data_IF_083118499556
#
_entry.id   IF_083118499556
#
_cell.length_a   1.000
_cell.length_b   1.000
_cell.length_c   1.000
_cell.angle_alpha   90.00
_cell.angle_beta   90.00
_cell.angle_gamma   90.00
#
_symmetry.space_group_name_H-M   'P 1'
#
loop_
_entity.id
_entity.type
_entity.pdbx_description
1 polymer ?
#
# COMPACT_ATOMS: atom_id res chain seq x y z
N UNK A 1 18.00 -55.00 29.83
CA UNK A 1 17.62 -55.14 28.76
C UNK A 1 16.31 -55.48 28.55
N UNK A 2 15.43 -54.74 27.76
CA UNK A 2 13.85 -55.31 27.11
C UNK A 2 13.37 -53.91 27.18
N UNK A 3 12.65 -53.32 25.96
CA UNK A 3 12.19 -52.03 26.12
C UNK A 3 10.35 -52.38 25.93
N UNK A 4 9.81 -51.44 27.14
CA UNK A 4 8.22 -51.41 26.73
C UNK A 4 7.36 -50.86 25.71
N UNK A 5 6.57 -51.19 24.75
CA UNK A 5 6.23 -50.99 23.71
C UNK A 5 5.06 -49.69 23.40
N UNK A 6 4.72 -49.70 22.28
CA UNK A 6 4.11 -48.35 21.67
C UNK A 6 2.92 -49.16 21.27
N UNK A 7 1.94 -48.97 21.72
CA UNK A 7 0.38 -49.44 21.05
C UNK A 7 0.18 -48.28 19.96
N UNK A 8 -0.33 -48.83 18.51
CA UNK A 8 -0.54 -47.95 17.84
C UNK A 8 -2.42 -48.50 17.66
N UNK A 9 -3.26 -47.37 17.97
CA UNK A 9 -4.14 -47.57 18.00
C UNK A 9 -4.65 -47.53 16.48
N UNK A 10 -5.00 -48.49 15.95
CA UNK A 10 -6.45 -48.48 14.47
C UNK A 10 -7.80 -48.04 14.56
N UNK A 11 -7.87 -47.15 13.74
CA UNK A 11 -9.35 -46.28 14.18
C UNK A 11 -9.80 -46.82 12.50
N UNK A 12 -9.99 -47.72 11.81
CA UNK A 12 -10.81 -47.90 10.56
C UNK A 12 -12.56 -47.06 10.68
N UNK A 13 -12.95 -46.03 10.37
CA UNK A 13 -14.36 -46.04 10.16
C UNK A 13 -15.34 -46.23 9.27
N UNK A 14 -16.28 -46.85 9.12
CA UNK A 14 -17.13 -47.05 8.30
C UNK A 14 -18.03 -46.31 8.09
N UNK A 15 -17.93 -45.57 7.22
CA UNK A 15 -18.77 -44.88 6.44
C UNK A 15 -18.24 -44.52 5.21
N UNK A 16 -18.36 -45.23 3.96
CA UNK A 16 -18.00 -44.86 2.35
C UNK A 16 -19.29 -46.01 1.69
N UNK A 17 -20.70 -45.99 1.87
CA UNK A 17 -21.29 -46.45 1.03
C UNK A 17 -22.60 -45.55 0.39
N UNK A 18 -22.28 -44.03 0.14
CA UNK A 18 -23.34 -43.22 -0.46
C UNK A 18 -22.73 -41.98 -1.26
N UNK A 19 -22.11 -42.03 -2.05
CA UNK A 19 -20.88 -41.18 -2.58
C UNK A 19 -20.80 -40.85 -3.85
N UNK A 20 -21.93 -41.21 -4.14
CA UNK A 20 -21.99 -40.83 -6.32
C UNK A 20 -22.76 -39.30 -6.31
N UNK A 21 -23.47 -38.75 -5.56
CA UNK A 21 -24.36 -37.23 -5.87
C UNK A 21 -23.27 -35.86 -5.61
N UNK A 22 -22.83 -36.12 -4.14
CA UNK A 22 -22.03 -35.73 -3.27
C UNK A 22 -20.81 -35.13 -3.85
N UNK A 23 -19.97 -35.92 -4.23
CA UNK A 23 -18.49 -36.33 -5.43
C UNK A 23 -18.42 -34.79 -6.24
N UNK A 24 -20.02 -34.91 -7.22
CA UNK A 24 -19.26 -33.93 -8.44
C UNK A 24 -19.53 -32.11 -7.82
N UNK A 25 -20.53 -32.28 -6.74
CA UNK A 25 -20.83 -31.00 -6.09
C UNK A 25 -19.43 -30.59 -5.29
N UNK A 26 -19.21 -31.66 -4.21
CA UNK A 26 -17.89 -31.49 -3.62
C UNK A 26 -16.48 -31.24 -4.37
N UNK A 27 -16.07 -32.45 -5.60
CA UNK A 27 -14.93 -31.45 -6.60
C UNK A 27 -15.01 -30.56 -7.10
N UNK A 28 -16.63 -29.53 -7.32
CA UNK A 28 -16.60 -28.60 -8.13
C UNK A 28 -16.45 -27.24 -7.13
N UNK A 29 -16.69 -27.68 -5.88
CA UNK A 29 -16.54 -26.80 -4.46
C UNK A 29 -15.05 -26.73 -4.71
N UNK A 30 -14.22 -27.66 -3.92
CA UNK A 30 -12.93 -27.62 -4.31
C UNK A 30 -11.99 -26.94 -4.93
N UNK A 31 -12.32 -27.47 -6.36
CA UNK A 31 -11.56 -26.58 -7.67
C UNK A 31 -11.70 -25.22 -7.49
N UNK A 32 -12.72 -24.62 -6.71
CA UNK A 32 -13.13 -22.89 -6.80
C UNK A 32 -12.61 -22.69 -5.38
N UNK A 33 -12.82 -23.19 -4.11
CA UNK A 33 -11.88 -22.57 -3.00
C UNK A 33 -10.28 -23.00 -3.52
N UNK A 34 -9.83 -23.70 -4.09
CA UNK A 34 -8.08 -23.53 -4.44
C UNK A 34 -7.88 -23.19 -5.60
N UNK A 35 -9.02 -22.77 -6.16
CA UNK A 35 -8.47 -21.62 -7.35
C UNK A 35 -7.08 -20.52 -7.10
N UNK A 36 -6.88 -20.41 -7.99
CA UNK A 36 -4.80 -19.58 -7.15
C UNK A 36 -5.59 -18.43 -7.64
N UNK A 37 -6.49 -17.96 -7.96
CA UNK A 37 -7.13 -16.02 -7.56
C UNK A 37 -7.65 -15.98 -6.44
N UNK A 38 -8.28 -17.37 -5.89
CA UNK A 38 -9.41 -17.44 -4.69
C UNK A 38 -7.85 -17.77 -3.52
N UNK A 39 -7.28 -18.09 -3.66
CA UNK A 39 -5.64 -18.48 -2.70
C UNK A 39 -4.80 -16.57 -2.83
N UNK A 40 -4.92 -16.31 -3.96
CA UNK A 40 -4.37 -14.93 -4.02
C UNK A 40 -4.74 -14.00 -2.84
N UNK A 41 -6.01 -14.13 -3.55
CA UNK A 41 -7.29 -13.11 -2.42
C UNK A 41 -7.11 -13.17 -1.09
N UNK A 42 -6.96 -14.52 -0.54
CA UNK A 42 -6.86 -14.75 1.27
C UNK A 42 -5.62 -13.91 1.61
N UNK A 43 -4.28 -14.68 0.77
CA UNK A 43 -3.13 -13.88 0.74
C UNK A 43 -3.20 -12.43 0.84
N UNK A 44 -4.09 -12.06 -0.07
CA UNK A 44 -4.05 -10.12 -0.10
C UNK A 44 -5.07 -9.52 1.39
N UNK A 45 -6.07 -10.25 1.03
CA UNK A 45 -7.00 -9.78 2.50
C UNK A 45 -6.35 -10.41 3.62
N UNK A 46 -5.49 -11.25 4.00
CA UNK A 46 -4.91 -11.83 5.48
C UNK A 46 -3.89 -10.90 5.81
N UNK A 47 -3.50 -9.60 5.08
CA UNK A 47 -2.64 -8.61 5.40
C UNK A 47 -3.45 -7.34 5.39
N UNK A 48 -3.01 -6.72 6.87
CA UNK A 48 -3.45 -5.40 7.12
C UNK A 48 -3.35 -4.64 6.16
N UNK A 49 -2.64 -4.34 5.48
CA UNK A 49 -2.50 -3.64 4.82
C UNK A 49 -3.27 -3.74 3.15
N UNK A 50 -3.51 -4.86 2.93
CA UNK A 50 -4.57 -5.47 2.04
C UNK A 50 -6.06 -4.79 2.12
N UNK A 51 -6.60 -5.24 4.07
CA UNK A 51 -7.83 -4.88 4.29
C UNK A 51 -7.74 -3.59 4.23
N UNK A 52 -7.17 -2.54 5.11
CA UNK A 52 -6.65 -0.77 4.98
C UNK A 52 -6.84 -0.34 3.44
N UNK A 53 -6.39 -0.74 2.25
CA UNK A 53 -6.44 -0.34 1.28
C UNK A 53 -8.00 -0.32 0.56
N UNK A 54 -8.80 -1.83 0.70
CA UNK A 54 -9.79 -2.01 0.15
C UNK A 54 -10.86 -1.06 1.20
N UNK A 55 -10.75 -0.86 2.32
CA UNK A 55 -11.35 -0.06 2.86
C UNK A 55 -11.74 1.54 2.71
N UNK A 56 -10.15 1.43 1.99
CA UNK A 56 -9.89 3.10 1.51
C UNK A 56 -10.78 3.30 0.27
N UNK A 57 -10.41 2.37 -1.00
CA UNK A 57 -11.22 2.24 -1.58
C UNK A 57 -12.63 2.67 -1.95
N UNK A 58 -13.26 1.87 -0.80
CA UNK A 58 -14.72 1.56 -0.29
C UNK A 58 -15.19 2.86 0.30
N UNK A 59 -14.21 3.67 1.14
CA UNK A 59 -14.24 5.41 2.04
C UNK A 59 -14.65 6.02 0.91
N UNK A 60 -13.66 6.45 -0.44
CA UNK A 60 -13.54 7.30 -1.52
C UNK A 60 -14.61 6.96 -2.64
N UNK A 61 -14.97 6.07 -3.09
CA UNK A 61 -16.50 5.46 -3.43
C UNK A 61 -17.56 6.02 -2.78
N UNK A 62 -17.69 5.80 -1.30
CA UNK A 62 -18.83 5.93 -1.14
C UNK A 62 -18.68 7.95 -0.64
N UNK A 63 -17.57 8.64 -0.46
CA UNK A 63 -17.26 10.28 -0.71
C UNK A 63 -18.16 10.36 -2.30
N UNK A 64 -17.04 9.96 -3.35
CA UNK A 64 -17.97 10.16 -4.62
C UNK A 64 -19.24 10.52 -4.66
N UNK A 65 -19.82 9.22 -4.26
CA UNK A 65 -21.58 9.35 -4.55
C UNK A 65 -21.89 10.03 -3.48
N UNK A 66 -21.40 10.13 -2.13
CA UNK A 66 -22.10 10.95 -1.27
C UNK A 66 -22.01 12.84 -1.82
N UNK A 67 -21.19 13.02 -2.59
CA UNK A 67 -20.98 14.39 -3.39
C UNK A 67 -21.44 14.43 -4.45
N UNK A 68 -21.80 13.11 -5.27
CA UNK A 68 -22.79 13.33 -6.44
C UNK A 68 -23.92 12.98 -6.45
N UNK A 69 -24.04 12.67 -5.65
CA UNK A 69 -25.79 12.03 -5.46
C UNK A 69 -26.48 12.86 -4.14
N UNK A 70 -25.94 13.46 -3.41
CA UNK A 70 -25.94 14.21 -2.15
C UNK A 70 -26.49 13.29 -0.90
N UNK A 71 -25.81 12.15 -1.06
CA UNK A 71 -26.30 10.82 0.02
C UNK A 71 -25.59 10.74 1.26
N UNK A 72 -26.67 11.27 2.15
CA UNK A 72 -26.50 10.95 3.66
C UNK A 72 -26.00 9.71 3.85
N UNK A 73 -26.42 8.77 3.61
CA UNK A 73 -25.62 7.46 3.96
C UNK A 73 -24.83 7.21 3.63
N UNK A 74 -24.11 7.51 2.32
CA UNK A 74 -22.98 7.32 1.50
C UNK A 74 -21.72 7.96 2.35
N UNK A 75 -22.12 9.27 2.89
CA UNK A 75 -21.34 9.62 4.18
C UNK A 75 -21.48 9.45 5.34
N UNK A 76 -22.38 8.51 5.91
CA UNK A 76 -21.95 8.11 7.12
C UNK A 76 -21.39 6.81 6.85
N UNK A 77 -21.34 5.81 5.81
CA UNK A 77 -20.70 4.87 5.43
C UNK A 77 -19.24 5.50 5.21
N UNK A 78 -19.15 6.36 4.45
CA UNK A 78 -17.75 6.84 4.68
C UNK A 78 -16.90 7.03 5.74
N UNK A 79 -17.74 7.58 6.96
CA UNK A 79 -17.10 7.70 8.37
C UNK A 79 -16.66 6.69 8.95
N UNK A 80 -17.39 5.58 8.94
CA UNK A 80 -17.32 4.16 9.46
C UNK A 80 -16.01 3.71 8.62
N UNK A 81 -15.88 3.80 7.47
CA UNK A 81 -15.09 3.13 6.57
C UNK A 81 -13.15 3.94 7.37
N UNK A 82 -13.37 5.12 7.41
CA UNK A 82 -12.41 6.43 7.83
C UNK A 82 -12.10 5.78 9.38
N UNK A 83 -12.84 5.25 10.02
CA UNK A 83 -12.30 5.08 11.42
C UNK A 83 -12.01 3.49 11.55
N UNK A 84 -12.64 2.18 10.82
CA UNK A 84 -12.16 1.46 11.01
C UNK A 84 -10.51 0.95 10.32
N UNK A 85 -10.35 2.03 9.11
CA UNK A 85 -8.94 2.26 8.65
C UNK A 85 -7.99 3.18 9.27
N UNK A 86 -8.36 3.83 10.39
CA UNK A 86 -7.26 4.61 11.87
C UNK A 86 -7.34 3.25 12.52
N UNK A 87 -8.13 2.51 13.14
CA UNK A 87 -7.80 1.39 13.47
C UNK A 87 -6.59 0.57 13.03
N UNK A 88 -6.78 0.09 11.57
CA UNK A 88 -5.89 -0.75 11.17
C UNK A 88 -4.31 -0.04 11.16
N UNK A 89 -4.60 1.04 11.44
CA UNK A 89 -3.02 2.02 11.07
C UNK A 89 -2.56 1.92 12.23
N UNK A 90 -3.23 1.57 13.55
CA UNK A 90 -2.91 1.22 14.86
C UNK A 90 -1.37 1.01 15.18
N UNK A 91 -0.27 1.64 16.05
CA UNK A 91 0.86 1.11 15.73
C UNK A 91 2.07 1.34 14.75
N UNK A 92 1.23 1.81 13.39
CA UNK A 92 1.97 2.04 11.79
C UNK A 92 2.95 2.63 11.57
N UNK A 93 2.89 4.13 12.98
CA UNK A 93 4.45 5.04 13.08
C UNK A 93 5.51 4.06 13.43
N UNK A 94 5.98 2.95 14.36
CA UNK A 94 6.63 2.15 14.77
C UNK A 94 7.62 2.07 12.81
N UNK A 95 6.53 1.49 12.14
CA UNK A 95 7.01 0.79 11.03
C UNK A 95 7.89 2.03 10.14
N UNK A 96 7.50 3.42 10.17
CA UNK A 96 8.08 4.65 9.60
C UNK A 96 9.27 5.28 10.49
N UNK A 97 8.92 4.96 11.84
CA UNK A 97 10.48 5.09 12.39
C UNK A 97 11.50 4.10 11.84
N UNK A 98 11.38 2.83 12.30
CA UNK A 98 12.26 1.94 11.85
C UNK A 98 13.08 1.88 10.29
N UNK A 99 11.66 2.79 8.98
CA UNK A 99 12.47 2.77 7.79
C UNK A 99 13.33 4.12 7.83
N UNK A 100 13.31 5.18 8.43
CA UNK A 100 13.98 6.21 8.99
C UNK A 100 15.19 6.15 9.37
N UNK A 101 15.22 5.09 10.28
CA UNK A 101 16.88 5.02 11.02
C UNK A 101 17.05 4.00 9.83
N UNK A 102 16.70 3.39 8.86
CA UNK A 102 17.21 2.60 8.38
C UNK A 102 17.78 3.55 7.29
N UNK A 103 17.16 4.28 6.44
CA UNK A 103 17.37 5.43 5.58
C UNK A 103 18.58 5.78 6.05
N UNK A 104 18.18 6.31 7.46
CA UNK A 104 19.83 7.48 7.78
C UNK A 104 20.91 6.60 8.11
N UNK A 105 21.03 5.40 8.99
CA UNK A 105 22.21 4.72 9.08
C UNK A 105 22.76 4.05 7.55
N UNK A 106 22.14 3.70 6.33
CA UNK A 106 22.54 3.63 5.05
C UNK A 106 23.48 4.07 4.48
N UNK A 107 24.26 3.37 4.22
CA UNK A 107 26.22 3.70 3.81
C UNK A 107 25.79 3.93 2.22
N UNK A 108 26.92 4.97 1.99
CA UNK A 108 26.86 5.40 0.36
C UNK A 108 26.61 4.68 -0.85
N UNK A 109 27.30 3.00 -0.67
CA UNK A 109 27.09 2.04 -1.64
C UNK A 109 25.34 1.34 -1.23
N UNK A 110 24.22 1.90 -0.72
CA UNK A 110 22.88 1.32 -0.76
C UNK A 110 22.01 2.20 -0.83
N UNK A 111 22.26 3.21 -0.96
CA UNK A 111 21.71 4.33 -1.44
C UNK A 111 22.14 5.39 -2.53
N UNK A 112 22.69 5.32 -3.75
CA UNK A 112 23.91 6.00 -4.16
C UNK A 112 23.62 7.06 -4.52
N UNK A 113 22.57 7.77 -4.00
CA UNK A 113 22.35 9.53 -4.14
C UNK A 113 21.93 9.74 -2.75
N UNK A 114 22.18 10.94 -2.38
CA UNK A 114 21.92 11.49 -1.16
C UNK A 114 20.69 12.54 -0.98
N UNK A 115 20.21 12.91 -1.77
CA UNK A 115 18.78 13.55 -2.30
C UNK A 115 17.57 12.39 -1.61
N UNK A 116 18.02 11.23 -2.26
CA UNK A 116 16.82 10.09 -2.44
C UNK A 116 17.05 9.76 -0.83
N UNK A 117 18.14 9.38 -0.28
CA UNK A 117 18.54 8.73 1.36
C UNK A 117 17.78 10.01 2.06
N UNK A 118 17.96 10.88 2.13
CA UNK A 118 17.64 12.15 2.90
C UNK A 118 16.32 12.76 2.94
N UNK A 119 15.56 12.53 1.82
CA UNK A 119 14.26 12.40 0.91
C UNK A 119 13.34 11.39 1.96
N UNK A 120 13.99 10.21 1.75
CA UNK A 120 13.31 8.75 2.01
C UNK A 120 12.76 9.26 4.07
N UNK A 121 14.26 9.72 4.80
CA UNK A 121 14.12 9.96 6.07
C UNK A 121 12.79 10.73 6.32
N UNK A 122 12.86 12.23 5.85
CA UNK A 122 11.66 13.01 5.73
C UNK A 122 10.39 12.49 5.54
N UNK A 123 10.46 12.13 4.66
CA UNK A 123 9.34 11.33 3.97
C UNK A 123 8.83 10.18 5.58
N UNK A 124 9.36 9.49 5.99
CA UNK A 124 9.17 8.67 6.67
C UNK A 124 9.10 8.84 8.35
N UNK A 125 9.64 9.64 8.75
CA UNK A 125 9.74 10.72 9.41
C UNK A 125 8.09 11.54 9.81
N UNK A 126 8.03 11.87 8.76
CA UNK A 126 6.92 12.92 8.58
C UNK A 126 5.51 12.14 8.45
N UNK A 127 5.55 10.86 7.75
CA UNK A 127 4.46 9.72 7.92
C UNK A 127 4.31 9.59 9.63
N UNK A 128 5.24 8.52 10.77
CA UNK A 128 5.27 8.69 11.70
C UNK A 128 4.51 9.86 12.66
N UNK A 129 5.05 11.15 12.23
CA UNK A 129 4.45 11.76 13.37
C UNK A 129 2.90 11.97 12.31
N UNK A 130 2.63 12.22 11.17
CA UNK A 130 1.33 12.61 10.73
C UNK A 130 0.70 10.87 11.39
N UNK A 131 0.74 9.71 11.43
CA UNK A 131 0.36 8.57 11.60
C UNK A 131 -0.19 8.38 13.13
N UNK A 132 0.72 8.90 14.09
CA UNK A 132 0.98 9.27 15.11
C UNK A 132 -0.52 10.30 15.69
N UNK A 133 -0.29 11.25 15.20
CA UNK A 133 -1.82 12.28 15.40
C UNK A 133 -2.45 11.70 14.59
N UNK A 134 -2.40 10.74 13.82
CA UNK A 134 -3.92 10.26 13.17
C UNK A 134 -4.47 9.03 14.34
N UNK A 135 -3.48 8.80 15.36
CA UNK A 135 -4.17 7.99 16.52
C UNK A 135 -4.84 8.82 18.08
N UNK A 136 -4.52 10.03 18.23
CA UNK A 136 -5.20 10.89 19.00
C UNK A 136 -6.92 11.16 18.24
N UNK A 137 -6.53 11.66 16.62
CA UNK A 137 -7.96 11.40 16.00
C UNK A 137 -8.74 10.42 16.36
N UNK A 138 -8.21 9.16 16.06
CA UNK A 138 -9.00 7.71 16.49
C UNK A 138 -9.76 7.83 17.64
N UNK A 139 -8.55 7.93 19.08
CA UNK A 139 -9.28 7.77 20.13
C UNK A 139 -10.39 9.15 20.49
N UNK A 140 -10.22 10.53 19.53
CA UNK A 140 -11.57 11.07 19.78
C UNK A 140 -12.60 11.02 18.93
N UNK A 141 -12.42 9.54 18.08
CA UNK A 141 -13.73 9.22 17.24
C UNK A 141 -14.57 8.23 18.16
N UNK A 142 -13.77 7.47 18.82
CA UNK A 142 -14.09 6.63 19.84
C UNK A 142 -14.62 6.66 20.89
N UNK A 143 -14.64 8.31 21.18
CA UNK A 143 -15.06 9.30 22.61
C UNK A 143 -14.67 8.19 23.55
N UNK A 144 -12.85 8.50 23.59
CA UNK A 144 -12.04 8.38 24.65
C UNK A 144 -11.57 9.33 25.04
N UNK A 145 -11.34 10.60 23.62
CA UNK A 145 -10.49 11.81 24.69
C UNK A 145 -11.67 12.37 23.77
N UNK A 146 -11.60 13.72 25.02
CA UNK A 146 -12.87 14.66 24.57
C UNK A 146 -12.86 15.64 23.09
N UNK A 147 -13.72 15.94 22.82
CA UNK A 147 -13.77 16.99 21.49
C UNK A 147 -13.27 18.36 22.39
N UNK A 148 -11.81 18.83 22.05
CA UNK A 148 -11.53 20.10 22.82
C UNK A 148 -10.78 21.26 21.09
N UNK A 149 -10.92 22.51 20.49
CA UNK A 149 -10.47 23.20 20.18
C UNK A 149 -8.87 22.43 19.56
N UNK A 150 -7.96 22.02 20.52
CA UNK A 150 -6.68 21.35 20.28
C UNK A 150 -6.85 20.20 19.88
N UNK A 151 -7.91 19.05 20.29
CA UNK A 151 -8.05 17.59 19.67
C UNK A 151 -9.09 17.58 18.28
N UNK A 152 -9.59 18.60 18.45
CA UNK A 152 -11.00 18.58 16.99
C UNK A 152 -10.48 19.23 15.92
N UNK A 153 -9.61 20.39 16.09
CA UNK A 153 -9.16 21.61 15.11
C UNK A 153 -7.48 21.69 14.75
N UNK A 154 -6.55 21.57 15.61
CA UNK A 154 -5.28 21.88 15.67
C UNK A 154 -4.64 20.40 15.50
N UNK A 155 -5.15 18.95 15.87
CA UNK A 155 -4.49 17.98 15.75
C UNK A 155 -4.72 17.47 14.12
N UNK A 156 -6.29 17.51 13.81
CA UNK A 156 -6.22 16.64 12.44
C UNK A 156 -5.52 18.32 11.10
N UNK A 157 -5.77 19.26 11.52
CA UNK A 157 -4.42 20.19 10.84
C UNK A 157 -3.23 19.76 10.85
N UNK A 158 -2.99 19.35 11.79
CA UNK A 158 -1.02 18.60 12.00
C UNK A 158 -1.23 17.95 11.32
N UNK A 159 -1.84 16.74 11.78
CA UNK A 159 -1.52 15.52 10.92
C UNK A 159 -1.94 15.74 8.87
N UNK A 160 -2.53 16.55 8.66
CA UNK A 160 -2.99 16.64 7.36
C UNK A 160 -1.48 17.59 6.67
N UNK A 161 -0.97 18.42 7.50
CA UNK A 161 0.23 19.19 7.26
C UNK A 161 1.68 18.57 7.00
N UNK A 162 1.22 17.25 8.25
CA UNK A 162 3.02 16.19 8.23
C UNK A 162 2.38 15.24 6.94
N UNK A 163 1.21 15.25 6.69
CA UNK A 163 1.22 13.75 5.49
C UNK A 163 1.42 14.93 4.43
N UNK A 164 0.89 15.84 4.26
CA UNK A 164 1.50 17.02 2.83
C UNK A 164 2.93 16.92 3.03
N UNK A 165 4.02 17.39 4.02
CA UNK A 165 5.63 17.33 4.06
C UNK A 165 6.00 15.88 3.70
N UNK A 166 5.29 14.54 4.29
CA UNK A 166 6.09 13.28 3.26
C UNK A 166 5.46 12.95 1.92
N UNK A 167 4.18 13.59 1.75
CA UNK A 167 4.29 13.88 0.10
C UNK A 167 5.28 14.48 -0.45
N UNK A 168 5.21 15.59 -0.37
CA UNK A 168 6.14 16.85 -1.37
C UNK A 168 7.92 16.27 -1.28
N UNK A 169 8.22 15.59 0.45
CA UNK A 169 9.43 14.69 -0.05
C UNK A 169 9.29 13.45 -0.96
N UNK A 170 8.49 12.76 -0.96
CA UNK A 170 8.31 12.03 -1.60
C UNK A 170 8.42 12.23 -3.30
N UNK A 171 7.65 13.00 -3.55
CA UNK A 171 7.53 14.12 -5.38
C UNK A 171 9.24 14.17 -5.65
N UNK A 172 9.52 15.03 -4.38
CA UNK A 172 11.24 15.38 -4.57
C UNK A 172 11.93 14.06 -4.95
N UNK A 173 11.98 13.16 -3.83
CA UNK A 173 12.90 11.84 -4.06
C UNK A 173 12.28 10.98 -5.30
N UNK A 174 11.08 10.81 -6.20
CA UNK A 174 11.09 10.54 -7.01
C UNK A 174 11.27 11.56 -8.35
N UNK A 175 11.22 12.20 -8.50
CA UNK A 175 11.73 13.43 -9.40
C UNK A 175 13.25 13.11 -9.62
N UNK A 176 13.96 13.09 -8.51
CA UNK A 176 15.31 12.68 -8.25
C UNK A 176 15.63 11.38 -9.09
N UNK A 177 14.91 10.41 -8.94
CA UNK A 177 14.84 8.44 -9.38
C UNK A 177 15.17 8.64 -10.86
N UNK A 178 13.55 9.85 -11.25
CA UNK A 178 13.61 9.88 -12.63
C UNK A 178 14.54 10.50 -13.35
N UNK A 179 15.42 11.17 -12.92
CA UNK A 179 16.57 12.08 -13.33
C UNK A 179 18.09 11.09 -13.66
N UNK A 180 18.04 10.16 -12.29
CA UNK A 180 18.76 9.21 -12.38
C UNK A 180 18.52 8.39 -13.09
N UNK A 181 17.72 7.87 -13.54
CA UNK A 181 17.37 6.72 -14.14
C UNK A 181 17.30 7.07 -15.79
N UNK A 182 16.70 8.19 -15.97
CA UNK A 182 17.05 8.94 -17.49
C UNK A 182 18.25 8.99 -17.56
N UNK A 183 19.46 9.37 -17.03
CA UNK A 183 20.53 9.28 -17.29
C UNK A 183 21.24 8.03 -17.56
N UNK A 184 21.13 7.16 -16.43
CA UNK A 184 21.01 5.59 -16.54
C UNK A 184 20.69 4.80 -18.00
N UNK A 185 19.79 4.94 -18.67
CA UNK A 185 19.11 4.73 -19.67
C UNK A 185 20.44 5.22 -20.84
N UNK A 186 20.14 6.10 -20.75
CA UNK A 186 20.78 7.17 -22.03
C UNK A 186 22.49 6.73 -21.90
N UNK A 187 23.28 6.34 -20.79
CA UNK A 187 24.59 5.67 -20.97
C UNK A 187 24.22 4.13 -21.49
N UNK A 188 23.29 3.79 -20.63
CA UNK A 188 22.82 2.60 -21.41
C UNK A 188 22.82 2.27 -23.22
N UNK A 189 22.54 3.13 -23.45
CA UNK A 189 21.98 2.96 -25.07
C UNK A 189 23.23 3.61 -25.98
N UNK A 190 23.83 4.02 -25.73
CA UNK A 190 24.61 5.16 -26.29
C UNK A 190 26.44 3.53 -26.17
N UNK A 191 26.25 3.10 -25.03
CA UNK A 191 27.10 1.46 -24.97
C UNK A 191 26.63 0.31 -25.55
N UNK A 192 25.35 0.26 -26.40
CA UNK A 192 24.87 -0.62 -26.90
C UNK A 192 25.23 -0.55 -28.38
N UNK A 193 25.09 1.38 -28.72
CA UNK A 193 25.74 1.04 -30.09
C UNK A 193 27.37 1.05 -30.46
N UNK A 194 27.82 1.53 -29.84
CA UNK A 194 29.54 1.08 -29.35
C UNK A 194 29.96 -0.55 -29.88
N UNK A 195 29.12 -1.40 -29.12
CA UNK A 195 30.08 -2.39 -28.61
C UNK A 195 30.07 -3.64 -29.82
N UNK A 196 28.98 -4.04 -30.40
CA UNK A 196 28.63 -4.51 -31.76
C UNK A 196 28.62 -6.37 -31.51
N UNK A 197 29.44 -6.72 -30.41
CA UNK A 197 28.93 -8.25 -29.73
C UNK A 197 28.05 -9.23 -29.56
N UNK A 198 27.41 -10.42 -29.85
CA UNK A 198 26.16 -10.66 -29.89
C UNK A 198 25.69 -11.37 -28.34
N UNK A 199 26.39 -11.60 -27.23
CA UNK A 199 26.16 -12.01 -25.96
C UNK A 199 26.45 -10.97 -25.09
N UNK A 200 26.61 -9.72 -25.16
CA UNK A 200 26.85 -8.74 -24.22
C UNK A 200 25.16 -8.00 -24.64
N UNK A 201 24.88 -8.46 -25.63
CA UNK A 201 23.38 -7.48 -26.19
C UNK A 201 21.92 -8.22 -25.29
N UNK A 202 21.93 -9.14 -25.07
CA UNK A 202 21.26 -10.17 -24.17
C UNK A 202 21.24 -9.34 -22.50
N UNK A 203 22.04 -9.46 -21.91
CA UNK A 203 22.18 -8.76 -20.34
C UNK A 203 21.94 -7.34 -20.73
N UNK A 204 22.54 -6.33 -21.47
CA UNK A 204 22.50 -4.92 -21.88
C UNK A 204 20.69 -4.73 -21.57
N UNK A 205 19.88 -5.27 -22.56
CA UNK A 205 18.91 -5.27 -22.61
C UNK A 205 18.03 -6.13 -21.49
N UNK A 206 18.33 -7.38 -20.98
CA UNK A 206 18.16 -6.99 -19.67
C UNK A 206 18.08 -5.71 -18.24
N UNK A 207 19.42 -5.12 -18.19
CA UNK A 207 19.56 -4.17 -17.57
C UNK A 207 18.89 -2.82 -18.23
N UNK A 208 18.94 -2.44 -19.43
CA UNK A 208 17.68 -1.51 -19.74
C UNK A 208 16.37 -2.28 -19.53
N UNK A 209 15.69 -2.99 -19.70
CA UNK A 209 14.48 -3.04 -19.15
C UNK A 209 14.09 -3.40 -17.41
N UNK A 210 15.21 -3.03 -16.92
CA UNK A 210 15.06 -3.10 -15.29
C UNK A 210 15.18 -1.65 -14.85
N UNK A 211 15.93 -0.98 -15.55
CA UNK A 211 16.29 0.86 -15.21
C UNK A 211 14.76 1.19 -15.94
N UNK A 212 14.25 0.76 -17.18
CA UNK A 212 13.22 1.37 -17.55
C UNK A 212 12.08 1.04 -16.25
N UNK A 213 11.63 -0.30 -15.83
CA UNK A 213 10.72 -0.63 -14.74
C UNK A 213 10.65 0.25 -13.93
N UNK A 214 12.20 0.90 -12.87
CA UNK A 214 12.45 1.42 -11.99
C UNK A 214 11.91 3.19 -12.20
N UNK A 215 12.50 3.68 -13.69
CA UNK A 215 11.59 4.54 -14.21
C UNK A 215 10.37 4.56 -14.49
N UNK A 216 9.14 3.62 -14.68
CA UNK A 216 7.92 3.34 -14.62
C UNK A 216 7.97 3.65 -13.31
N UNK A 217 8.18 3.13 -12.30
CA UNK A 217 8.00 2.61 -10.43
C UNK A 217 8.03 3.96 -10.03
N UNK A 218 8.98 4.80 -10.43
CA UNK A 218 8.86 6.21 -10.29
C UNK A 218 8.15 7.38 -10.67
N UNK A 219 8.04 7.28 -11.93
CA UNK A 219 7.15 8.15 -12.44
C UNK A 219 5.21 7.81 -11.46
N UNK A 220 5.33 6.94 -11.51
CA UNK A 220 3.83 5.64 -10.93
C UNK A 220 3.55 6.61 -9.37
N UNK A 221 4.96 6.19 -8.73
CA UNK A 221 4.99 7.32 -7.56
C UNK A 221 4.63 8.29 -7.42
N UNK A 222 4.94 9.65 -8.70
CA UNK A 222 5.00 11.20 -8.39
C UNK A 222 3.69 11.34 -8.50
N UNK A 223 2.91 10.77 -9.93
CA UNK A 223 1.83 10.76 -10.04
C UNK A 223 1.08 10.29 -8.93
N UNK A 224 0.92 9.40 -8.07
CA UNK A 224 0.11 9.27 -6.76
C UNK A 224 0.38 10.37 -5.88
N UNK A 225 1.84 10.36 -5.49
CA UNK A 225 1.75 11.41 -4.33
C UNK A 225 1.55 12.80 -4.87
N UNK A 226 1.28 13.01 -5.89
CA UNK A 226 0.65 14.32 -6.27
C UNK A 226 -0.93 14.31 -6.52
N UNK A 227 -1.41 13.37 -6.94
CA UNK A 227 -3.17 13.05 -6.85
C UNK A 227 -3.27 13.09 -4.73
N UNK A 228 -2.59 12.32 -4.25
CA UNK A 228 -2.76 12.45 -2.80
C UNK A 228 -2.38 13.67 -2.17
N UNK A 229 -1.17 14.65 -2.70
CA UNK A 229 -1.49 15.65 -2.29
C UNK A 229 -2.58 16.67 -2.82
N UNK A 230 -2.82 16.46 -3.66
CA UNK A 230 -4.33 17.19 -3.89
C UNK A 230 -5.81 16.73 -3.60
N UNK A 231 -5.84 15.80 -2.33
CA UNK A 231 -6.50 15.38 -1.66
C UNK A 231 -6.46 15.88 -0.08
N UNK A 232 -5.13 16.16 0.24
CA UNK A 232 -4.29 16.34 1.44
C UNK A 232 -4.73 18.39 1.52
N UNK A 233 -4.46 18.68 0.09
CA UNK A 233 -4.88 20.23 0.08
C UNK A 233 -5.67 20.48 0.56
N UNK A 234 -6.88 19.78 -0.47
CA UNK A 234 -8.48 20.11 0.04
C UNK A 234 -8.65 19.89 1.52
N UNK A 235 -8.35 18.79 1.96
CA UNK A 235 -8.46 18.22 3.66
C UNK A 235 -8.25 19.32 4.49
N UNK A 236 -7.02 20.11 4.00
CA UNK A 236 -6.05 21.06 4.37
C UNK A 236 -6.79 22.89 4.46
N UNK A 237 -8.22 22.64 3.72
CA UNK A 237 -8.56 23.89 2.90
C UNK A 237 -7.77 25.18 2.47
N UNK A 238 -6.80 24.23 1.91
CA UNK A 238 -6.13 25.40 0.57
C UNK A 238 -6.66 25.11 -0.71
N UNK A 239 -7.57 23.91 -0.91
CA UNK A 239 -8.45 23.98 -1.61
C UNK A 239 -10.23 23.57 -1.74
N UNK A 240 -10.57 24.62 -2.34
CA UNK A 240 -11.93 24.05 -2.55
C UNK A 240 -12.50 23.45 -3.23
N UNK A 241 -12.25 22.19 -4.07
CA UNK A 241 -13.23 21.43 -4.66
C UNK A 241 -13.84 20.74 -4.22
N UNK A 242 -14.67 20.01 -5.01
CA UNK A 242 -16.29 19.63 -5.20
C UNK A 242 -15.83 17.99 -4.39
N UNK A 243 -16.27 17.64 -3.44
CA UNK A 243 -16.33 16.37 -2.62
C UNK A 243 -15.99 15.20 -3.48
N UNK A 244 -17.05 15.42 -4.68
CA UNK A 244 -17.08 14.17 -5.98
C UNK A 244 -15.66 14.11 -6.40
N UNK A 245 -15.06 15.11 -6.93
CA UNK A 245 -13.38 15.24 -7.26
C UNK A 245 -12.43 14.69 -6.07
N UNK A 246 -12.48 14.75 -5.12
CA UNK A 246 -11.51 14.67 -4.18
C UNK A 246 -12.41 12.59 -4.05
N UNK A 247 -13.07 12.29 -4.04
CA UNK A 247 -13.60 10.80 -3.77
C UNK A 247 -13.01 10.55 -5.41
N UNK A 248 -12.94 10.79 -6.54
CA UNK A 248 -12.38 10.52 -7.38
C UNK A 248 -10.90 9.87 -7.25
N UNK A 249 -10.00 11.46 -6.69
CA UNK A 249 -9.08 11.28 -6.95
C UNK A 249 -8.00 10.01 -5.77
N UNK A 250 -8.99 10.23 -5.08
CA UNK A 250 -8.71 8.91 -3.87
C UNK A 250 -9.03 7.30 -4.35
N UNK A 251 -10.16 7.24 -5.29
CA UNK A 251 -10.41 5.81 -5.65
C UNK A 251 -9.69 5.23 -6.62
N UNK A 252 -8.61 6.23 -7.25
CA UNK A 252 -7.45 6.52 -8.53
C UNK A 252 -6.56 5.90 -7.58
N UNK A 253 -5.56 6.94 -6.62
CA UNK A 253 -4.82 6.45 -5.82
C UNK A 253 -5.18 4.87 -4.82
N UNK A 254 -5.91 4.79 -4.35
CA UNK A 254 -6.70 3.48 -3.72
C UNK A 254 -6.53 2.11 -4.80
N UNK A 255 -6.77 2.28 -5.88
CA UNK A 255 -6.64 1.31 -6.91
C UNK A 255 -5.02 1.31 -7.53
N UNK A 256 -4.13 2.33 -7.26
CA UNK A 256 -2.88 1.77 -7.44
C UNK A 256 -2.09 1.25 -6.47
N UNK A 257 -2.93 0.99 -5.29
CA UNK A 257 -2.15 0.50 -3.98
C UNK A 257 -2.69 -0.66 -3.93
N UNK A 258 -3.67 -1.25 -4.34
CA UNK A 258 -4.29 -2.70 -4.24
C UNK A 258 -3.67 -3.13 -5.61
N UNK A 259 -3.59 -2.58 -7.09
CA UNK A 259 -2.74 -3.30 -8.07
C UNK A 259 -0.90 -3.80 -7.53
N UNK A 260 -0.62 -3.27 -6.44
CA UNK A 260 0.99 -3.11 -5.83
C UNK A 260 0.88 -4.54 -4.85
N UNK A 261 -0.20 -4.16 -3.74
CA UNK A 261 -0.26 -4.98 -2.96
C UNK A 261 -1.14 -6.65 -3.48
N UNK A 262 -1.47 -6.78 -4.47
CA UNK A 262 -2.46 -7.95 -5.21
C UNK A 262 -1.24 -8.91 -5.80
N UNK A 263 -0.10 -7.67 -6.61
CA UNK A 263 1.23 -8.33 -7.16
C UNK A 263 2.34 -8.74 -6.16
N UNK A 264 2.36 -8.01 -4.49
CA UNK A 264 3.18 -8.88 -3.49
C UNK A 264 2.27 -10.08 -3.44
N UNK A 265 0.74 -9.86 -3.10
CA UNK A 265 0.49 -11.48 -2.76
C UNK A 265 0.19 -12.64 -3.81
N UNK A 266 0.80 -12.57 -5.04
CA UNK A 266 1.10 -13.68 -6.02
C UNK A 266 2.58 -14.11 -5.83
N UNK A 267 3.25 -13.16 -5.32
CA UNK A 267 5.13 -13.72 -5.34
C UNK A 267 5.31 -14.08 -4.58
N UNK A 268 4.74 -14.03 -3.17
CA UNK A 268 4.92 -15.24 -1.86
C UNK A 268 4.61 -16.27 -1.83
N UNK A 269 5.69 -17.23 -2.16
CA UNK A 269 5.79 -18.47 -2.29
C UNK A 269 5.35 -19.01 -0.85
#
# INVERSE_FOLDING_TARGET
>A
MSPLGKEQINLEFPFLKHTNQKYQTTMGNEMLVYHPTVTQLVKFLDTTAGREKVLRLLQYLSRFIAGNRHSLLAKHIQLEFTMVRKLLRFLKPLNHLQLATKFLHATEGDNGDLIVKYANVVKNLSFAIYLSLDQINLFRLLKLIPVTPFSGKKVPRWANMFWLYALLSGIVMDLRKIQLTDARLKSLLFKTVEDGAAQDKVAEKAEVKKVAKERFAAVRRLVWDSVDSFIVLNNLSYLSSRDDAVGIAGVITSLFGLQDLWQAASTSK
#
